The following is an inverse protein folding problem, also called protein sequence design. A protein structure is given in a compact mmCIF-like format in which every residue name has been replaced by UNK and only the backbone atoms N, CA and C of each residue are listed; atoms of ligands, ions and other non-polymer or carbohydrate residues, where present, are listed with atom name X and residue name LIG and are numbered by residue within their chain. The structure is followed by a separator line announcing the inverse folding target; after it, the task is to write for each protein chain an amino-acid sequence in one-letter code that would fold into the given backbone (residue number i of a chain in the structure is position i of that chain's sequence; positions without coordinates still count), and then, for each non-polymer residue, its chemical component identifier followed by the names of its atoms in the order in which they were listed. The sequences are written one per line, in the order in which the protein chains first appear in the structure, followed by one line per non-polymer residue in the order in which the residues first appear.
data_IF_203065517963
#
_entry.id   IF_203065517963
#
_cell.length_a   1.000
_cell.length_b   1.000
_cell.length_c   1.000
_cell.angle_alpha   90.00
_cell.angle_beta   90.00
_cell.angle_gamma   90.00
#
_symmetry.space_group_name_H-M   'P 1'
#
loop_
_entity.id
_entity.type
_entity.pdbx_description
1 polymer ?
#
# COMPACT_ATOMS: atom_id res chain seq x y z
N UNK A 1 7.22 18.04 -1.35
CA UNK A 1 7.89 17.05 -2.35
C UNK A 1 7.48 15.51 -2.42
N UNK A 2 6.80 15.41 -1.70
CA UNK A 2 5.76 13.46 -1.47
C UNK A 2 4.78 13.26 -2.61
N UNK A 3 4.59 12.42 -2.69
CA UNK A 3 3.90 11.94 -3.40
C UNK A 3 3.28 10.73 -3.16
N UNK A 4 1.83 10.41 -3.56
CA UNK A 4 1.08 9.07 -3.29
C UNK A 4 1.80 7.50 -3.67
N UNK A 5 2.62 7.76 -4.78
CA UNK A 5 2.97 6.36 -5.43
C UNK A 5 4.28 7.48 -5.96
N UNK A 6 5.35 6.34 -6.30
CA UNK A 6 6.35 6.54 -7.60
C UNK A 6 6.99 5.63 -8.72
N UNK A 7 6.93 5.85 -9.62
CA UNK A 7 7.74 4.97 -10.47
C UNK A 7 9.47 5.46 -10.67
N UNK A 8 10.17 4.66 -10.54
CA UNK A 8 11.50 4.93 -10.24
C UNK A 8 12.44 3.39 -10.59
N UNK A 9 13.36 3.64 -11.50
CA UNK A 9 14.35 2.52 -12.20
C UNK A 9 13.13 1.05 -12.08
N UNK A 10 12.20 1.43 -13.02
CA UNK A 10 11.21 0.25 -13.01
C UNK A 10 10.63 -0.64 -11.92
N UNK A 11 10.68 0.48 -10.89
CA UNK A 11 9.88 -0.34 -9.51
C UNK A 11 8.72 0.47 -9.52
N UNK A 12 7.53 0.43 -8.45
CA UNK A 12 6.36 1.14 -8.47
C UNK A 12 6.73 1.63 -6.76
N UNK A 13 6.64 2.42 -6.32
CA UNK A 13 6.55 2.51 -4.79
C UNK A 13 5.61 2.93 -4.47
N UNK A 14 4.93 2.96 -3.60
CA UNK A 14 3.52 3.48 -2.68
C UNK A 14 3.52 2.55 -1.19
N UNK A 15 2.81 3.62 -0.03
CA UNK A 15 2.78 3.04 1.17
C UNK A 15 2.13 1.70 1.41
N UNK A 16 0.68 1.75 1.27
CA UNK A 16 -0.22 1.22 1.80
C UNK A 16 -0.70 -0.41 0.90
N UNK A 17 -1.81 0.27 -0.44
CA UNK A 17 -2.33 -0.63 -1.35
C UNK A 17 -2.75 -0.50 -2.46
N UNK A 18 -2.83 -1.34 -3.69
CA UNK A 18 -3.72 -0.42 -4.55
C UNK A 18 -4.91 -1.00 -4.52
N UNK A 19 -6.31 -0.69 -4.22
CA UNK A 19 -7.39 -1.19 -3.88
C UNK A 19 -8.03 -1.79 -4.76
N UNK A 20 -8.16 -3.15 -4.83
CA UNK A 20 -8.63 -3.99 -5.61
C UNK A 20 -10.04 -4.80 -5.56
N UNK A 21 -10.69 -5.28 -6.41
CA UNK A 21 -11.95 -6.23 -6.29
C UNK A 21 -11.61 -7.77 -5.65
N UNK A 22 -12.28 -8.60 -5.57
CA UNK A 22 -12.11 -10.00 -5.36
C UNK A 22 -11.73 -10.76 -6.08
N UNK A 23 -12.69 -9.99 -7.57
CA UNK A 23 -11.74 -10.97 -8.71
C UNK A 23 -10.37 -10.35 -9.14
N UNK A 24 -9.71 -9.57 -8.60
CA UNK A 24 -8.70 -8.76 -8.80
C UNK A 24 -8.40 -7.83 -9.71
N UNK A 25 -9.94 -7.15 -9.98
CA UNK A 25 -9.88 -5.79 -10.80
C UNK A 25 -9.69 -4.57 -10.13
N UNK A 26 -9.30 -3.59 -10.19
CA UNK A 26 -9.10 -2.47 -9.99
C UNK A 26 -10.62 -1.95 -9.39
N UNK A 27 -10.48 -1.40 -7.74
CA UNK A 27 -11.59 -1.72 -7.48
C UNK A 27 -11.99 0.16 -7.86
N UNK A 28 -13.48 0.57 -8.10
CA UNK A 28 -13.69 2.12 -7.93
C UNK A 28 -14.08 2.84 -6.98
N UNK A 29 -13.74 4.13 -6.95
CA UNK A 29 -14.08 5.13 -5.71
C UNK A 29 -14.31 6.28 -6.03
N UNK A 30 -15.63 6.50 -5.97
CA UNK A 30 -16.59 7.75 -6.14
C UNK A 30 -15.58 8.73 -5.40
N UNK A 31 -15.30 9.72 -6.45
CA UNK A 31 -14.21 10.85 -5.90
C UNK A 31 -14.89 12.22 -6.32
N UNK A 32 -15.81 13.15 -5.52
CA UNK A 32 -15.96 14.25 -5.28
C UNK A 32 -17.21 14.17 -6.92
N UNK A 33 -17.89 12.95 -7.43
CA UNK A 33 -19.10 12.79 -8.31
C UNK A 33 -18.46 11.91 -9.33
N UNK A 34 -17.02 11.94 -9.37
CA UNK A 34 -16.22 11.32 -10.42
C UNK A 34 -15.69 9.75 -10.06
N UNK A 35 -15.66 8.53 -10.93
CA UNK A 35 -15.55 7.45 -10.78
C UNK A 35 -13.85 7.35 -11.12
N UNK A 36 -12.92 6.62 -10.29
CA UNK A 36 -11.74 6.63 -10.14
C UNK A 36 -11.16 5.44 -10.30
N UNK A 37 -9.83 4.98 -10.27
CA UNK A 37 -9.93 3.59 -10.38
C UNK A 37 -7.97 3.05 -10.64
N UNK A 38 -7.62 2.23 -9.93
CA UNK A 38 -5.95 2.31 -10.50
C UNK A 38 -5.32 3.40 -10.07
N UNK A 39 -4.68 3.50 -11.11
CA UNK A 39 -3.80 4.66 -11.23
C UNK A 39 -4.00 6.07 -10.85
N UNK A 40 -5.41 6.28 -11.83
CA UNK A 40 -6.18 7.83 -12.07
C UNK A 40 -6.49 8.21 -10.55
N UNK A 41 -6.74 6.37 -9.58
CA UNK A 41 -7.64 7.30 -8.43
C UNK A 41 -6.35 7.65 -7.42
N UNK A 42 -5.24 6.76 -7.73
CA UNK A 42 -4.02 7.74 -7.08
C UNK A 42 -3.84 9.18 -7.50
N UNK A 43 -3.78 8.95 -8.82
CA UNK A 43 -3.26 10.69 -9.08
C UNK A 43 -4.31 11.92 -9.04
N UNK A 44 -6.06 11.33 -8.30
CA UNK A 44 -7.04 12.04 -7.98
C UNK A 44 -6.11 12.20 -6.29
N UNK A 45 -5.95 11.11 -5.38
CA UNK A 45 -5.62 11.29 -4.33
C UNK A 45 -4.35 11.97 -3.71
N UNK A 46 -2.92 12.49 -4.50
CA UNK A 46 -2.43 12.94 -4.91
C UNK A 46 -2.68 14.39 -4.84
N UNK A 47 -3.76 15.05 -5.59
CA UNK A 47 -3.67 16.18 -6.31
C UNK A 47 -4.39 16.46 -4.84
N UNK A 48 -5.45 15.82 -4.38
CA UNK A 48 -6.59 16.40 -3.46
C UNK A 48 -5.69 16.36 -2.07
N UNK A 49 -4.84 15.63 -1.86
CA UNK A 49 -3.36 15.94 -0.65
C UNK A 49 -2.95 16.97 -1.02
N UNK A 50 -2.16 17.51 -2.10
CA UNK A 50 -1.78 19.11 -2.42
C UNK A 50 -2.81 20.06 -2.55
N UNK A 51 -4.13 19.93 -2.81
CA UNK A 51 -5.05 21.08 -2.72
C UNK A 51 -5.77 21.15 -1.02
N UNK A 52 -5.68 19.88 -0.36
CA UNK A 52 -5.78 20.35 1.22
C UNK A 52 -4.78 21.07 1.75
N UNK A 53 -3.44 20.78 1.29
CA UNK A 53 -2.24 21.50 1.93
C UNK A 53 -2.27 22.78 0.70
N UNK A 54 -2.38 23.23 0.21
CA UNK A 54 -2.70 24.86 -0.61
C UNK A 54 -3.67 25.51 -0.20
N UNK A 55 -5.28 25.20 -0.48
CA UNK A 55 -6.34 25.54 -0.16
C UNK A 55 -6.82 25.26 0.77
N UNK A 56 -6.75 23.90 1.50
CA UNK A 56 -7.76 23.84 2.77
C UNK A 56 -9.10 23.89 2.94
N UNK A 57 -9.56 23.97 1.64
CA UNK A 57 -11.41 23.73 1.33
C UNK A 57 -11.30 22.94 2.48
N UNK A 58 -12.76 22.45 2.22
CA UNK A 58 -13.40 21.34 3.56
C UNK A 58 -13.32 20.27 2.74
N UNK A 59 -13.76 19.95 1.56
CA UNK A 59 -13.91 18.50 0.62
C UNK A 59 -12.39 18.15 0.88
N UNK A 60 -11.28 18.80 0.45
CA UNK A 60 -9.58 18.03 0.34
C UNK A 60 -9.50 18.25 2.06
N UNK A 61 -9.72 19.09 3.16
CA UNK A 61 -9.43 18.37 4.16
C UNK A 61 -9.97 16.66 4.67
N UNK A 62 -11.62 16.50 4.10
CA UNK A 62 -12.06 15.65 4.73
C UNK A 62 -11.70 14.50 3.82
N UNK A 63 -11.19 14.79 2.62
CA UNK A 63 -10.40 13.63 1.65
C UNK A 63 -9.08 13.04 2.87
N UNK A 64 -8.12 14.02 2.99
CA UNK A 64 -7.24 13.87 4.31
C UNK A 64 -7.36 12.61 5.47
N UNK A 65 -8.72 13.46 5.81
CA UNK A 65 -9.31 12.02 6.94
C UNK A 65 -9.28 10.71 6.73
N UNK A 66 -10.31 10.96 5.07
CA UNK A 66 -10.40 9.58 4.87
C UNK A 66 -9.57 8.98 4.08
N UNK A 67 -8.09 9.43 3.51
CA UNK A 67 -6.46 8.57 3.61
C UNK A 67 -5.70 8.08 4.27
N UNK A 68 -6.49 8.53 5.72
CA UNK A 68 -6.03 8.10 6.74
C UNK A 68 -6.80 6.64 7.05
N UNK A 69 -7.75 7.11 7.10
CA UNK A 69 -8.78 5.97 8.02
C UNK A 69 -10.24 5.14 6.72
N UNK A 70 -9.86 5.56 5.55
CA UNK A 70 -10.79 4.62 4.76
C UNK A 70 -10.43 3.63 3.90
N UNK A 71 -11.13 2.56 4.09
CA UNK A 71 -11.07 1.12 3.95
C UNK A 71 -10.51 0.91 2.34
N UNK A 72 -10.71 1.49 1.17
CA UNK A 72 -10.07 1.68 -0.08
C UNK A 72 -9.23 3.09 -0.18
N UNK A 73 -8.33 2.92 1.09
CA UNK A 73 -7.13 4.36 0.47
C UNK A 73 -6.17 3.57 0.44
N UNK A 74 -5.51 4.31 -0.61
CA UNK A 74 -4.32 3.86 -0.84
C UNK A 74 -3.00 3.64 0.13
N UNK A 75 -3.30 4.61 0.54
CA UNK A 75 -2.33 4.88 2.18
C UNK A 75 -2.68 3.84 3.40
N UNK A 76 -3.74 2.66 3.31
CA UNK A 76 -4.32 2.00 4.70
C UNK A 76 -4.48 0.75 3.94
N UNK A 77 -5.48 1.26 2.98
CA UNK A 77 -6.31 -0.44 2.87
C UNK A 77 -7.22 -1.53 3.79
N UNK A 78 -7.39 -0.65 4.87
CA UNK A 78 -8.16 -1.30 5.92
C UNK A 78 -9.09 -0.74 6.43
N UNK A 79 -9.88 -1.04 7.76
CA UNK A 79 -10.77 -0.54 8.38
C UNK A 79 -10.00 -0.24 9.93
N UNK A 80 -9.44 1.08 10.06
CA UNK A 80 -9.33 1.02 11.23
C UNK A 80 -10.32 0.85 12.57
N UNK A 81 -10.28 0.44 13.86
CA UNK A 81 -11.09 0.12 14.74
C UNK A 81 -9.90 0.27 16.36
N UNK A 82 -8.99 1.94 16.23
CA UNK A 82 -8.91 1.42 17.40
C UNK A 82 -9.87 2.70 18.38
N UNK A 83 -10.57 3.11 18.07
CA UNK A 83 -12.35 3.51 19.30
C UNK A 83 -12.48 2.25 19.12
N UNK A 84 -13.16 1.81 18.64
CA UNK A 84 -14.29 -0.03 19.20
C UNK A 84 -13.18 -0.19 20.14
N UNK A 85 -11.92 -0.80 19.67
CA UNK A 85 -10.95 -1.26 20.35
C UNK A 85 -10.98 -0.74 21.97
N UNK A 86 -10.81 0.50 22.24
CA UNK A 86 -10.72 0.92 23.48
C UNK A 86 -11.94 1.76 24.09
N UNK A 87 -13.16 1.27 23.29
CA UNK A 87 -14.66 2.07 23.98
C UNK A 87 -15.60 1.31 23.73
N UNK A 88 -15.67 0.37 23.22
CA UNK A 88 -16.77 -0.88 22.65
C UNK A 88 -16.00 -1.94 23.47
N UNK A 89 -16.73 -2.86 24.21
CA UNK A 89 -16.75 -4.58 24.84
C UNK A 89 -16.73 -5.43 23.77
N UNK A 90 -18.31 -5.58 22.99
CA UNK A 90 -18.34 -6.49 21.91
C UNK A 90 -16.97 -6.10 21.04
N UNK A 91 -16.44 -7.73 21.26
CA UNK A 91 -15.32 -7.72 20.09
C UNK A 91 -15.35 -8.04 18.59
N UNK A 92 -16.63 -8.18 18.71
CA UNK A 92 -17.33 -8.29 17.27
C UNK A 92 -16.81 -6.93 16.08
N UNK A 93 -17.20 -5.75 16.94
CA UNK A 93 -16.60 -4.25 16.19
C UNK A 93 -15.51 -4.53 16.10
N UNK A 94 -14.24 -5.18 17.02
CA UNK A 94 -12.71 -4.95 16.96
C UNK A 94 -12.16 -5.23 15.23
N UNK A 95 -12.94 -5.87 14.12
CA UNK A 95 -12.34 -7.13 13.42
C UNK A 95 -12.22 -5.31 12.24
N UNK A 96 -11.30 -5.62 11.88
CA UNK A 96 -10.28 -4.67 10.85
C UNK A 96 -10.36 -5.22 9.47
N UNK A 97 -11.41 -5.24 8.73
CA UNK A 97 -11.24 -6.26 6.96
C UNK A 97 -10.23 -4.95 6.55
N UNK A 98 -9.12 -6.15 5.74
CA UNK A 98 -8.61 -5.61 4.70
C UNK A 98 -8.66 -5.86 3.50
N UNK A 99 -8.74 -4.80 2.66
CA UNK A 99 -8.56 -4.96 1.33
C UNK A 99 -8.06 -6.19 0.56
N UNK A 100 -8.66 -6.79 -0.55
CA UNK A 100 -8.39 -7.91 -1.35
C UNK A 100 -6.56 -7.81 -1.54
N UNK A 101 -6.31 -6.99 -1.78
CA UNK A 101 -4.97 -6.30 -2.24
C UNK A 101 -3.69 -7.59 -1.61
N UNK A 102 -4.16 -7.18 -0.49
CA UNK A 102 -3.30 -7.72 0.72
C UNK A 102 -2.65 -9.53 0.42
N UNK A 103 -4.03 -10.17 0.29
CA UNK A 103 -4.18 -11.72 -0.38
C UNK A 103 -3.50 -11.69 -1.88
N UNK A 104 -4.61 -10.60 -2.91
CA UNK A 104 -4.44 -11.04 -4.44
C UNK A 104 -2.78 -10.73 -4.76
N UNK A 105 -2.32 -10.15 -4.33
CA UNK A 105 -0.25 -10.10 -4.39
C UNK A 105 0.23 -11.09 -3.76
N UNK A 106 0.29 -12.07 -3.46
CA UNK A 106 1.11 -13.10 -3.40
C UNK A 106 0.86 -13.68 -5.01
N UNK A 107 -0.15 -13.46 -5.38
CA UNK A 107 -0.37 -13.93 -7.39
C UNK A 107 0.86 -12.99 -7.99
N UNK A 108 1.46 -13.73 -8.75
CA UNK A 108 2.91 -12.93 -9.54
C UNK A 108 2.10 -12.30 -10.83
N UNK A 109 1.26 -12.99 -11.68
CA UNK A 109 -0.34 -11.97 -12.26
C UNK A 109 -0.96 -10.83 -12.09
N UNK A 110 -1.29 -11.16 -10.55
CA UNK A 110 -1.89 -9.80 -10.02
C UNK A 110 -0.69 -8.21 -9.84
N UNK A 111 -0.08 -8.67 -9.25
CA UNK A 111 1.73 -8.04 -9.74
C UNK A 111 2.32 -7.13 -10.97
N UNK A 112 1.78 -8.43 -11.71
CA UNK A 112 1.55 -7.63 -13.35
C UNK A 112 0.72 -6.26 -13.67
N UNK A 113 -0.39 -6.72 -13.70
CA UNK A 113 -1.21 -5.80 -14.16
C UNK A 113 -1.25 -4.56 -12.83
N UNK A 114 -0.95 -4.98 -11.84
CA UNK A 114 -0.80 -3.53 -11.13
C UNK A 114 0.20 -2.57 -12.00
N UNK A 115 1.72 -3.63 -12.16
CA UNK A 115 2.49 -2.58 -12.94
C UNK A 115 2.22 -2.01 -14.30
N UNK A 116 1.37 -3.09 -14.62
CA UNK A 116 1.19 -2.51 -16.06
C UNK A 116 -0.04 -1.05 -15.74
N UNK A 117 -1.03 -1.09 -15.47
CA UNK A 117 -1.43 0.05 -15.04
C UNK A 117 -0.82 1.34 -14.22
N UNK A 118 0.22 1.02 -13.85
CA UNK A 118 0.89 2.30 -13.71
C UNK A 118 2.12 2.72 -14.40
N UNK A 119 2.19 1.63 -15.54
CA UNK A 119 3.18 2.31 -16.75
C UNK A 119 4.80 1.67 -15.94
N UNK A 120 4.85 0.99 -15.04
CA UNK A 120 6.01 0.42 -15.06
C UNK A 120 6.92 -0.54 -16.21
N UNK A 121 7.63 -0.05 -17.10
CA UNK A 121 8.34 -0.91 -18.37
C UNK A 121 9.21 -1.78 -17.19
N UNK A 122 9.58 -3.06 -18.03
CA UNK A 122 10.63 -3.67 -17.83
C UNK A 122 12.01 -2.95 -18.06
N UNK A 123 12.82 -3.04 -17.47
CA UNK A 123 14.42 -2.38 -17.96
C UNK A 123 15.29 -3.09 -17.92
N UNK A 124 16.20 -3.12 -18.26
CA UNK A 124 17.36 -3.99 -18.89
C UNK A 124 18.01 -4.95 -17.59
N UNK A 125 18.02 -3.65 -16.53
CA UNK A 125 19.18 -4.09 -15.48
C UNK A 125 17.47 -4.82 -14.22
N UNK A 126 16.15 -4.67 -14.61
CA UNK A 126 15.13 -5.17 -14.13
C UNK A 126 14.18 -5.67 -15.04
N UNK A 127 14.22 -6.67 -15.67
CA UNK A 127 13.48 -7.27 -16.68
C UNK A 127 11.95 -7.39 -16.26
N UNK A 128 11.62 -7.72 -14.77
CA UNK A 128 10.50 -7.75 -14.38
C UNK A 128 9.69 -6.71 -13.50
N UNK A 129 10.51 -5.59 -13.16
CA UNK A 129 10.06 -4.61 -12.33
C UNK A 129 9.26 -5.59 -10.70
N UNK A 130 9.67 -4.49 -10.13
CA UNK A 130 9.28 -4.64 -8.61
C UNK A 130 8.16 -3.81 -8.03
N UNK A 131 6.66 -4.07 -6.99
CA UNK A 131 6.23 -3.45 -6.62
C UNK A 131 6.96 -3.47 -5.11
N UNK A 132 6.81 -2.16 -4.09
CA UNK A 132 7.77 -1.66 -3.23
C UNK A 132 6.60 -0.98 -2.31
N UNK A 133 5.85 -1.69 -1.68
CA UNK A 133 5.53 -0.78 -0.38
C UNK A 133 5.88 -1.28 1.27
N UNK A 134 4.80 -1.18 1.88
CA UNK A 134 4.98 -0.83 3.19
C UNK A 134 3.58 -1.11 4.24
N UNK A 135 3.21 -0.18 5.54
CA UNK A 135 2.39 -0.29 6.10
C UNK A 135 1.69 -1.67 6.66
N UNK A 136 2.18 -2.17 6.36
CA UNK A 136 1.38 -3.55 7.45
C UNK A 136 3.01 -4.34 7.08
N UNK A 137 3.19 -4.52 8.17
CA UNK A 137 4.69 -5.15 8.92
C UNK A 137 4.89 -6.48 8.54
N UNK A 138 5.99 -7.06 7.83
CA UNK A 138 6.04 -8.29 7.56
C UNK A 138 5.61 -9.57 8.93
N UNK A 139 5.27 -10.32 9.54
CA UNK A 139 5.19 -11.03 10.74
C UNK A 139 6.15 -11.73 10.66
N UNK A 140 7.39 -12.10 10.75
CA UNK A 140 8.67 -12.77 10.90
C UNK A 140 8.26 -14.01 11.45
N UNK A 141 7.79 -14.06 12.71
CA UNK A 141 6.59 -14.54 13.84
C UNK A 141 6.13 -15.93 13.72
N UNK A 142 5.48 -15.32 12.38
CA UNK A 142 4.40 -16.08 11.32
C UNK A 142 4.84 -16.82 9.86
N UNK A 143 5.71 -16.61 9.97
CA UNK A 143 6.86 -17.28 8.75
C UNK A 143 6.49 -16.27 7.26
N UNK A 144 5.69 -15.07 7.75
CA UNK A 144 5.45 -14.40 6.47
C UNK A 144 6.99 -13.96 6.05
N UNK A 145 6.81 -13.77 4.57
CA UNK A 145 8.21 -13.15 3.61
C UNK A 145 8.16 -11.85 3.45
N UNK A 146 9.00 -11.16 3.30
CA UNK A 146 9.11 -9.81 3.00
C UNK A 146 9.23 -9.80 1.16
N UNK A 147 9.60 -10.91 0.62
CA UNK A 147 9.59 -10.96 -1.10
C UNK A 147 8.64 -12.22 -1.15
N UNK A 148 7.60 -11.26 -2.39
CA UNK A 148 6.36 -12.39 -2.85
C UNK A 148 6.27 -11.84 -4.17
N UNK A 149 5.29 -12.91 -4.38
CA UNK A 149 4.87 -12.87 -5.95
C UNK A 149 6.20 -13.53 -6.82
N UNK A 150 6.68 -13.91 -6.59
CA UNK A 150 7.80 -14.37 -7.43
C UNK A 150 9.53 -13.39 -7.57
N UNK A 151 9.35 -12.67 -6.19
CA UNK A 151 10.24 -11.47 -6.03
C UNK A 151 9.31 -10.16 -6.33
N UNK A 152 8.21 -10.16 -7.02
CA UNK A 152 7.71 -8.85 -7.63
C UNK A 152 7.03 -8.10 -6.75
N UNK A 153 6.86 -8.69 -5.60
CA UNK A 153 6.42 -7.52 -4.92
C UNK A 153 7.46 -8.14 -3.83
N UNK A 154 7.83 -6.57 -2.84
CA UNK A 154 8.64 -6.02 -1.58
C UNK A 154 8.07 -5.55 -0.61
N UNK A 155 7.57 -5.88 0.42
CA UNK A 155 7.14 -6.08 1.32
C UNK A 155 8.16 -5.04 2.62
N UNK A 156 9.15 -3.69 2.75
CA UNK A 156 9.80 -3.38 3.23
C UNK A 156 9.33 -2.87 4.76
N UNK A 157 8.02 -3.25 5.62
CA UNK A 157 7.91 -3.08 6.48
C UNK A 157 7.77 -4.19 7.63
N UNK A 158 8.99 -3.60 8.54
CA UNK A 158 9.12 -4.96 9.57
C UNK A 158 8.38 -4.42 10.98
N UNK A 159 8.34 -3.41 11.02
CA UNK A 159 7.45 -3.17 12.17
C UNK A 159 8.82 -2.76 13.45
N UNK A 160 9.84 -1.51 13.08
CA UNK A 160 10.66 -1.31 14.01
C UNK A 160 10.37 -1.04 15.32
N UNK A 161 9.35 -0.21 15.41
CA UNK A 161 8.62 -0.23 16.63
C UNK A 161 8.75 -0.90 17.96
N UNK A 162 9.30 -0.54 19.19
CA UNK A 162 9.33 -2.00 20.22
C UNK A 162 7.79 -2.70 20.66
N UNK A 163 7.19 -1.59 20.48
CA UNK A 163 5.90 -1.99 21.02
C UNK A 163 5.77 -3.24 19.93
N UNK A 164 5.85 -3.43 18.57
CA UNK A 164 5.45 -4.11 17.59
C UNK A 164 6.37 -5.61 17.65
N UNK A 165 7.73 -5.14 18.31
CA UNK A 165 8.51 -6.69 18.45
C UNK A 165 7.88 -8.16 18.93
N UNK A 166 7.30 -8.29 19.67
CA UNK A 166 6.21 -9.28 19.86
C UNK A 166 5.30 -9.60 19.02
N UNK A 167 5.25 -8.87 18.12
CA UNK A 167 3.89 -9.54 17.09
C UNK A 167 4.45 -9.65 15.58
N UNK A 168 5.47 -9.10 15.40
CA UNK A 168 6.16 -9.17 14.35
C UNK A 168 7.58 -9.44 14.14
N UNK A 169 8.39 -9.96 15.02
CA UNK A 169 9.88 -9.85 15.14
C UNK A 169 10.67 -8.77 14.94
N UNK A 170 11.49 -9.26 15.40
CA UNK A 170 12.37 -7.77 14.99
C UNK A 170 13.01 -8.03 13.64
N UNK A 171 11.95 -7.40 12.86
CA UNK A 171 11.90 -7.35 11.59
C UNK A 171 12.12 -6.08 10.60
N UNK A 172 13.27 -5.30 10.37
CA UNK A 172 13.25 -3.70 9.51
C UNK A 172 13.90 -4.21 8.28
N UNK A 173 13.56 -3.89 7.50
CA UNK A 173 13.82 -3.91 5.96
C UNK A 173 14.58 -2.50 5.07
N UNK A 174 16.18 -2.73 4.91
CA UNK A 174 15.96 -1.65 4.01
C UNK A 174 16.44 -2.47 2.12
N UNK A 175 15.81 -1.44 1.62
CA UNK A 175 15.90 -2.09 -0.03
C UNK A 175 17.17 -1.13 -0.41
N UNK A 176 17.74 -1.74 -0.91
CA UNK A 176 19.25 -1.54 -1.40
C UNK A 176 19.49 -1.20 -3.33
N UNK A 177 19.01 0.14 -3.91
CA UNK A 177 19.14 -0.97 -5.27
C UNK A 177 20.39 0.06 -6.30
N UNK A 178 20.87 -1.05 -6.77
CA UNK A 178 22.30 -0.59 -7.50
C UNK A 178 22.04 -1.06 -9.00
N UNK A 179 22.96 -0.52 -10.11
CA UNK A 179 23.49 -1.18 -11.47
C UNK A 179 23.18 -2.78 -11.17
N UNK A 180 23.77 -3.70 -9.87
CA UNK A 180 23.88 -4.82 -10.30
C UNK A 180 22.54 -5.42 -9.97
N UNK A 181 21.31 -4.78 -9.71
CA UNK A 181 20.05 -5.28 -9.19
C UNK A 181 19.59 -4.55 -7.64
N UNK A 182 18.45 -5.33 -7.43
CA UNK A 182 18.04 -5.18 -5.61
C UNK A 182 18.44 -6.02 -4.59
N UNK A 183 18.92 -5.25 -3.45
CA UNK A 183 18.95 -5.98 -2.31
C UNK A 183 18.26 -5.60 -1.23
N UNK A 184 17.70 -6.45 -0.72
CA UNK A 184 17.06 -6.61 0.56
C UNK A 184 17.63 -6.87 2.21
N UNK A 185 18.08 -5.84 3.07
CA UNK A 185 18.59 -6.43 4.13
C UNK A 185 17.82 -6.25 5.41
N UNK A 186 17.81 -7.32 6.48
CA UNK A 186 17.43 -7.06 7.61
C UNK A 186 18.39 -6.75 8.75
#
# INVERSE_FOLDING_TARGET
HGSIYKVVNGNLLFHGCVPLNEDGTFSSMNCLGTMHAGRDYFDFCDHIARRAWRVGDRDALDWMWYLWIGFNSPASGRVVRTFERAYIADKSTWVEPMDPYYTLTTSSSVCDDIMREFGVAPMACSPTGHIINGHTPVKTTKGEQAIRANGKLLVIDGGFCRAYHPKTGIAGYTLISSSRGCRLKS
#
